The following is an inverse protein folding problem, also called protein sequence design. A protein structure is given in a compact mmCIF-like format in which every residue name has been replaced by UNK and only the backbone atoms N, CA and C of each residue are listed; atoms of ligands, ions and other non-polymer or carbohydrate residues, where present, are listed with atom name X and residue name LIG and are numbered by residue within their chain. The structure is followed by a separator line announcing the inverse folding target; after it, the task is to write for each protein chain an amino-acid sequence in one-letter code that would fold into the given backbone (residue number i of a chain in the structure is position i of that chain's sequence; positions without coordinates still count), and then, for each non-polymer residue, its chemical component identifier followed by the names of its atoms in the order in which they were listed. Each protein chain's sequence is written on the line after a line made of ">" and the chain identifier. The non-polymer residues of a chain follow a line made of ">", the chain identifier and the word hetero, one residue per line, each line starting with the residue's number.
data_IF_011747011102
#
_entry.id   IF_011747011102
#
_cell.length_a   1.000
_cell.length_b   1.000
_cell.length_c   1.000
_cell.angle_alpha   90.00
_cell.angle_beta   90.00
_cell.angle_gamma   90.00
#
_symmetry.space_group_name_H-M   'P 1'
#
loop_
_entity.id
_entity.type
_entity.pdbx_description
1 polymer ?
#
# COMPACT_ATOMS: atom_id res chain seq x y z
N UNK A 1 -5.95 -15.42 30.79
CA UNK A 1 -5.09 -15.95 30.10
C UNK A 1 -4.59 -16.28 28.32
N UNK A 2 -5.65 -15.17 27.37
CA UNK A 2 -5.19 -14.94 26.88
C UNK A 2 -4.36 -13.72 26.10
N UNK A 3 -4.15 -12.69 26.92
CA UNK A 3 -3.44 -11.59 26.56
C UNK A 3 -1.65 -11.80 26.80
N UNK A 4 -1.29 -12.68 27.35
CA UNK A 4 -0.10 -13.22 27.42
C UNK A 4 0.75 -14.24 26.15
N UNK A 5 -0.51 -14.89 25.56
CA UNK A 5 -0.01 -15.79 24.77
C UNK A 5 0.19 -14.80 23.37
N UNK A 6 -1.03 -14.15 23.06
CA UNK A 6 -1.49 -13.07 22.42
C UNK A 6 -0.11 -11.92 22.37
N UNK A 7 0.57 -11.31 23.54
CA UNK A 7 1.71 -11.02 23.47
C UNK A 7 2.99 -11.67 22.85
N UNK A 8 3.14 -12.73 23.28
CA UNK A 8 4.36 -13.62 22.70
C UNK A 8 4.19 -13.68 21.62
N UNK A 9 2.89 -14.04 20.88
CA UNK A 9 3.22 -14.05 19.44
C UNK A 9 3.51 -12.96 18.52
N UNK A 10 3.05 -11.94 19.45
CA UNK A 10 3.36 -10.11 18.37
C UNK A 10 4.90 -9.91 18.67
N UNK A 11 5.45 -10.50 19.78
CA UNK A 11 6.94 -10.34 19.90
C UNK A 11 7.84 -11.04 18.89
N UNK A 12 7.25 -12.53 18.29
CA UNK A 12 7.74 -13.14 17.80
C UNK A 12 7.67 -12.97 16.05
N UNK A 13 6.67 -11.93 15.75
CA UNK A 13 5.84 -11.73 14.64
C UNK A 13 6.75 -10.18 14.25
N UNK A 14 6.89 -9.40 15.07
CA UNK A 14 7.67 -7.96 14.84
C UNK A 14 8.98 -8.30 16.03
N UNK A 15 9.99 -8.26 15.28
CA UNK A 15 11.19 -8.46 15.95
C UNK A 15 12.16 -7.06 16.15
N UNK A 16 12.71 -6.69 17.24
CA UNK A 16 13.37 -5.46 17.42
C UNK A 16 15.02 -5.60 17.90
N UNK A 17 15.49 -4.34 16.64
CA UNK A 17 16.80 -4.56 17.01
C UNK A 17 17.48 -2.68 17.51
N UNK A 18 18.21 -2.83 18.43
CA UNK A 18 18.43 -1.83 18.87
C UNK A 18 20.24 -1.20 18.18
N UNK A 19 19.87 -0.19 18.09
CA UNK A 19 21.18 0.86 18.12
C UNK A 19 21.94 1.76 18.54
N UNK A 20 23.24 2.29 18.21
CA UNK A 20 23.46 3.39 18.72
C UNK A 20 22.24 4.65 19.02
N UNK A 21 21.64 4.83 17.73
CA UNK A 21 20.64 5.50 17.60
C UNK A 21 19.41 5.33 17.26
N UNK A 22 19.66 4.24 16.54
CA UNK A 22 18.63 3.55 15.48
C UNK A 22 17.62 2.56 16.17
N UNK A 23 16.38 2.32 15.90
CA UNK A 23 15.36 1.43 16.43
C UNK A 23 14.98 0.54 15.09
N UNK A 24 15.11 -0.40 15.03
CA UNK A 24 14.44 -1.45 13.75
C UNK A 24 13.61 -2.44 13.83
N UNK A 25 12.75 -2.03 13.18
CA UNK A 25 11.45 -3.03 13.36
C UNK A 25 11.74 -3.94 12.05
N UNK A 26 11.41 -5.41 12.66
CA UNK A 26 11.81 -6.68 11.60
C UNK A 26 10.44 -7.65 11.58
N UNK A 27 9.84 -7.61 10.39
CA UNK A 27 8.73 -8.22 9.82
C UNK A 27 8.99 -9.87 10.02
N UNK A 28 8.84 -10.59 10.86
CA UNK A 28 9.12 -11.74 10.76
C UNK A 28 8.03 -12.66 11.05
N UNK A 29 6.97 -12.96 9.51
CA UNK A 29 5.88 -14.14 8.96
C UNK A 29 6.95 -14.72 7.61
N UNK A 30 7.99 -14.62 7.55
CA UNK A 30 8.61 -15.25 6.04
C UNK A 30 7.82 -16.29 5.11
N UNK A 31 7.33 -17.04 6.06
CA UNK A 31 6.56 -18.19 5.21
C UNK A 31 5.12 -17.81 4.65
N UNK A 32 4.69 -16.44 5.14
CA UNK A 32 3.81 -15.71 4.54
C UNK A 32 4.32 -14.31 4.07
N UNK A 33 5.16 -14.41 3.22
CA UNK A 33 5.97 -12.71 2.66
C UNK A 33 5.88 -11.68 3.47
N UNK A 34 5.67 -12.02 5.30
CA UNK A 34 5.92 -11.13 5.98
C UNK A 34 3.95 -10.26 5.91
N UNK A 35 3.09 -10.88 5.40
CA UNK A 35 2.25 -10.22 5.22
C UNK A 35 1.49 -10.12 7.02
N UNK A 36 0.21 -9.20 6.81
CA UNK A 36 0.28 -8.21 8.39
C UNK A 36 -1.45 -8.54 9.06
N UNK A 37 -0.40 -9.25 10.16
CA UNK A 37 -2.10 -9.25 11.22
C UNK A 37 -2.27 -7.94 12.21
N UNK A 38 -3.28 -7.69 12.65
CA UNK A 38 -3.66 -6.89 13.77
C UNK A 38 -2.57 -6.95 14.82
N UNK A 39 -2.43 -7.73 15.40
CA UNK A 39 -1.48 -7.58 16.65
C UNK A 39 -0.13 -7.26 15.98
N UNK A 40 0.04 -7.31 14.91
CA UNK A 40 1.41 -6.59 14.48
C UNK A 40 1.39 -5.34 14.25
N UNK A 41 0.28 -4.64 14.04
CA UNK A 41 0.18 -3.16 13.70
C UNK A 41 -0.10 -2.70 15.09
N UNK A 42 -0.77 -3.32 15.84
CA UNK A 42 -0.93 -3.05 17.39
C UNK A 42 0.26 -2.75 18.17
N UNK A 43 1.70 -4.02 18.04
CA UNK A 43 2.48 -4.37 18.33
C UNK A 43 3.44 -3.13 17.66
N UNK A 44 3.62 -2.49 16.43
CA UNK A 44 4.66 -1.44 15.87
C UNK A 44 3.70 0.27 16.38
N UNK A 45 2.89 -0.07 16.31
CA UNK A 45 2.22 1.71 17.08
C UNK A 45 2.36 1.85 18.33
N UNK A 46 2.73 0.62 19.04
CA UNK A 46 3.07 1.22 20.83
C UNK A 46 4.65 1.22 20.14
N UNK A 47 5.71 0.89 19.95
CA UNK A 47 6.89 0.93 19.51
C UNK A 47 7.21 2.50 19.13
N UNK A 48 6.92 2.90 17.99
CA UNK A 48 6.06 4.24 17.11
C UNK A 48 6.21 5.34 18.52
N UNK A 49 4.76 4.81 19.18
CA UNK A 49 4.83 6.08 19.86
C UNK A 49 5.57 6.24 21.16
N UNK A 50 6.25 5.49 22.10
CA UNK A 50 7.61 4.93 22.87
C UNK A 50 8.36 5.23 22.14
N UNK A 51 9.28 5.07 20.79
CA UNK A 51 10.23 5.66 20.38
C UNK A 51 10.22 7.13 19.71
N UNK A 52 8.97 7.71 19.73
CA UNK A 52 8.88 9.19 19.08
C UNK A 52 9.42 10.15 20.51
N UNK A 53 9.01 9.53 21.55
CA UNK A 53 9.17 10.22 22.53
C UNK A 53 10.45 10.13 23.71
N UNK A 54 11.36 9.41 22.95
CA UNK A 54 12.65 8.79 23.81
C UNK A 54 13.89 9.22 22.83
N UNK A 55 14.38 10.20 23.82
CA UNK A 55 15.31 11.38 23.07
C UNK A 55 16.61 10.73 22.39
N UNK A 56 16.66 9.40 22.88
CA UNK A 56 18.00 8.61 22.51
C UNK A 56 17.63 8.11 21.13
N UNK A 57 16.60 7.89 20.66
CA UNK A 57 16.21 7.26 20.23
C UNK A 57 16.62 8.66 18.50
N UNK A 58 17.08 8.19 17.47
CA UNK A 58 17.86 9.33 16.29
C UNK A 58 16.38 9.04 15.08
N UNK A 59 16.59 7.93 15.06
CA UNK A 59 15.52 7.44 13.74
C UNK A 59 14.94 5.54 13.81
N UNK A 60 14.12 5.57 12.89
CA UNK A 60 13.24 4.16 12.88
C UNK A 60 13.75 3.35 12.05
N UNK A 61 14.28 2.70 11.40
CA UNK A 61 14.20 1.26 10.00
C UNK A 61 13.18 0.08 10.06
N UNK A 62 12.30 0.60 9.35
CA UNK A 62 11.39 -1.06 8.67
C UNK A 62 11.55 -1.65 7.67
N UNK A 63 12.37 -3.19 8.44
CA UNK A 63 12.97 -4.15 7.11
C UNK A 63 11.64 -5.66 7.26
N UNK A 64 11.99 -6.58 6.28
CA UNK A 64 11.45 -7.66 6.09
C UNK A 64 12.17 -8.88 6.67
N UNK A 65 11.94 -9.85 7.10
CA UNK A 65 12.71 -10.75 6.98
C UNK A 65 12.23 -12.10 5.88
N UNK A 66 13.65 -12.48 5.42
CA UNK A 66 13.58 -13.00 4.07
C UNK A 66 12.87 -12.44 2.75
N UNK A 67 12.77 -13.18 2.43
CA UNK A 67 12.88 -12.73 0.67
C UNK A 67 11.37 -11.69 0.27
N UNK A 68 11.22 -11.02 1.22
CA UNK A 68 9.49 -10.12 1.08
C UNK A 68 10.20 -8.37 1.73
N UNK A 69 9.83 -7.39 1.60
CA UNK A 69 9.70 -6.56 2.88
C UNK A 69 8.22 -6.84 3.28
N UNK A 70 7.29 -6.78 2.69
CA UNK A 70 5.81 -7.37 3.23
C UNK A 70 5.13 -6.80 1.90
N UNK A 71 4.19 -8.08 2.29
CA UNK A 71 3.00 -8.66 1.02
C UNK A 71 1.60 -8.07 1.07
N UNK A 72 1.24 -7.06 2.25
CA UNK A 72 0.41 -6.82 2.45
C UNK A 72 -0.38 -7.35 3.39
N UNK A 73 -1.97 -7.20 4.30
CA UNK A 73 -2.53 -7.39 4.92
C UNK A 73 -2.85 -9.21 4.97
N UNK A 74 -3.18 -9.24 5.87
CA UNK A 74 -3.48 -10.91 5.95
C UNK A 74 -4.66 -10.99 5.31
N UNK A 75 -5.44 -10.61 4.11
CA UNK A 75 -6.51 -10.72 3.29
C UNK A 75 -7.32 -12.15 3.76
N UNK A 76 -6.25 -13.13 3.62
CA UNK A 76 -7.37 -14.75 4.05
C UNK A 76 -7.52 -14.51 5.48
N UNK A 77 -6.70 -14.15 6.63
CA UNK A 77 -7.66 -14.13 7.81
C UNK A 77 -8.79 -12.91 7.93
N UNK A 78 -8.77 -12.04 7.06
CA UNK A 78 -9.81 -10.99 6.80
C UNK A 78 -10.86 -11.69 6.54
N UNK A 79 -11.03 -12.67 5.64
CA UNK A 79 -12.19 -13.73 5.07
C UNK A 79 -12.49 -14.65 5.88
N UNK A 80 -11.65 -15.36 6.66
CA UNK A 80 -12.24 -16.31 7.67
C UNK A 80 -12.56 -15.46 8.59
N UNK A 81 -12.08 -14.64 9.90
CA UNK A 81 -12.97 -13.89 10.22
C UNK A 81 -14.68 -13.71 9.87
N UNK A 82 -14.78 -12.60 8.40
CA UNK A 82 -15.87 -12.73 7.99
C UNK A 82 -16.90 -13.69 7.58
N UNK A 83 -16.24 -15.02 7.14
CA UNK A 83 -17.15 -16.16 7.08
C UNK A 83 -17.46 -16.23 8.53
N UNK A 84 -16.99 -16.06 9.68
CA UNK A 84 -17.15 -16.76 10.68
C UNK A 84 -18.17 -15.16 11.25
N UNK A 85 -18.61 -14.31 10.89
CA UNK A 85 -19.50 -13.01 11.47
C UNK A 85 -18.84 -12.24 12.17
N UNK A 86 -17.35 -12.77 12.60
CA UNK A 86 -16.38 -11.43 12.96
C UNK A 86 -16.07 -10.31 12.72
N UNK A 87 -16.88 -9.35 12.59
CA UNK A 87 -16.98 -7.73 11.65
C UNK A 87 -15.79 -7.18 12.35
N UNK A 88 -16.51 -7.13 13.40
CA UNK A 88 -15.32 -5.82 14.15
C UNK A 88 -14.08 -6.36 14.55
N UNK A 89 -13.65 -7.37 14.69
CA UNK A 89 -11.90 -7.27 14.49
C UNK A 89 -10.88 -7.18 13.25
N UNK A 90 -12.19 -7.15 11.72
CA UNK A 90 -11.91 -7.04 11.05
C UNK A 90 -11.83 -5.10 10.93
N UNK A 91 -13.27 -4.32 11.44
CA UNK A 91 -12.78 -3.37 11.81
C UNK A 91 -11.65 -2.72 12.30
N UNK A 92 -11.19 -3.58 13.54
CA UNK A 92 -10.09 -3.62 14.17
C UNK A 92 -8.75 -3.17 13.70
N UNK A 93 -9.00 -4.25 12.70
CA UNK A 93 -7.57 -4.51 11.56
C UNK A 93 -7.71 -3.16 10.95
N UNK A 94 -8.48 -2.65 9.80
CA UNK A 94 -8.51 -1.04 9.44
C UNK A 94 -8.21 0.13 9.99
N UNK A 95 -8.22 0.14 11.34
CA UNK A 95 -8.57 1.52 12.11
C UNK A 95 -7.04 0.87 12.61
N UNK A 96 -6.70 -0.04 13.13
CA UNK A 96 -5.52 0.11 13.54
C UNK A 96 -4.27 0.58 12.46
N UNK A 97 -4.44 -0.52 11.00
CA UNK A 97 -3.27 0.05 10.17
C UNK A 97 -3.54 1.27 9.62
N UNK A 98 -4.71 2.15 9.44
CA UNK A 98 -4.81 3.02 8.91
C UNK A 98 -4.28 4.35 9.78
N UNK A 99 -4.32 4.24 10.95
CA UNK A 99 -3.70 4.75 12.10
C UNK A 99 -2.08 5.03 12.16
N UNK A 100 -1.82 3.85 11.59
CA UNK A 100 -0.58 3.58 11.84
C UNK A 100 0.03 4.74 10.72
N UNK A 101 -0.40 4.28 9.05
CA UNK A 101 -0.07 5.22 7.95
C UNK A 101 -0.16 6.72 8.46
N UNK A 102 -1.30 6.76 8.98
CA UNK A 102 -1.07 8.53 9.29
C UNK A 102 0.07 8.74 10.29
N UNK A 103 0.31 7.63 10.95
CA UNK A 103 1.62 8.32 12.30
C UNK A 103 2.66 7.83 11.45
N UNK A 104 2.80 7.33 10.45
CA UNK A 104 4.18 7.23 9.84
C UNK A 104 4.15 8.46 9.20
N UNK A 105 3.70 9.00 8.19
CA UNK A 105 3.44 10.12 7.43
C UNK A 105 3.69 11.33 7.98
N UNK A 106 3.46 10.97 9.18
CA UNK A 106 3.45 12.26 10.30
C UNK A 106 4.81 12.12 11.63
N UNK A 107 5.55 11.25 11.63
CA UNK A 107 6.50 10.61 12.49
C UNK A 107 7.34 11.78 12.36
N UNK A 108 8.15 12.14 13.47
CA UNK A 108 8.66 13.26 14.00
C UNK A 108 9.72 12.71 13.78
N UNK A 109 10.27 11.82 13.66
CA UNK A 109 12.13 11.54 13.27
C UNK A 109 11.79 10.99 11.90
N UNK A 110 13.06 10.63 11.59
CA UNK A 110 13.66 10.08 10.50
C UNK A 110 12.94 8.42 10.32
N UNK A 111 12.43 8.12 9.55
CA UNK A 111 11.80 6.53 9.22
C UNK A 111 11.99 6.11 7.90
N UNK A 112 13.21 4.70 7.62
CA UNK A 112 13.61 4.73 6.70
C UNK A 112 13.19 2.84 6.35
N UNK A 113 12.08 3.07 5.17
CA UNK A 113 12.03 1.47 5.13
C UNK A 113 12.70 1.05 3.92
N UNK A 114 13.98 -0.37 3.93
CA UNK A 114 14.09 -1.03 2.96
C UNK A 114 13.22 -1.83 2.61
N UNK A 115 13.13 -1.69 1.63
CA UNK A 115 12.01 -2.33 0.42
C UNK A 115 12.73 -3.51 -0.52
N UNK A 116 13.25 -4.46 0.59
CA UNK A 116 14.22 -5.34 -0.08
C UNK A 116 13.05 -6.99 -0.33
N UNK A 117 12.47 -6.55 -1.99
CA UNK A 117 11.68 -7.78 -2.42
C UNK A 117 10.07 -7.57 -2.39
N UNK A 118 9.21 -7.94 -2.44
CA UNK A 118 8.02 -8.21 -2.50
C UNK A 118 7.27 -6.84 -1.51
N UNK A 119 6.62 -5.84 -1.89
CA UNK A 119 6.23 -4.53 -1.57
C UNK A 119 5.13 -4.46 -1.65
N UNK A 120 3.85 -4.60 -1.06
CA UNK A 120 2.47 -4.59 -1.75
C UNK A 120 1.83 -4.06 -0.65
N UNK A 121 -0.13 -3.57 -1.53
CA UNK A 121 -0.58 -2.96 -0.73
C UNK A 121 -0.75 -2.66 1.08
N UNK A 122 -0.77 -2.76 2.03
CA UNK A 122 -0.33 -2.47 3.64
C UNK A 122 1.17 -2.26 3.13
N UNK A 123 1.60 -3.34 3.36
CA UNK A 123 2.87 -3.01 3.28
C UNK A 123 3.87 -1.73 2.16
N UNK A 124 3.45 -1.79 0.73
CA UNK A 124 3.14 -0.48 0.32
C UNK A 124 3.33 1.02 1.23
N UNK A 125 1.95 1.01 2.09
CA UNK A 125 1.55 1.90 2.65
C UNK A 125 2.27 1.89 3.81
N UNK A 126 3.14 1.03 4.40
CA UNK A 126 4.25 0.76 5.63
C UNK A 126 5.41 1.60 4.89
N UNK A 127 5.65 1.60 4.11
CA UNK A 127 7.06 2.36 3.00
C UNK A 127 6.79 3.57 2.68
N UNK A 128 5.86 3.66 1.72
CA UNK A 128 5.60 5.32 0.97
C UNK A 128 5.19 6.35 2.27
N UNK A 129 4.89 5.83 3.07
CA UNK A 129 4.12 7.25 4.06
C UNK A 129 4.97 7.48 5.08
N UNK A 130 6.34 6.98 5.00
CA UNK A 130 7.84 7.22 5.74
C UNK A 130 8.54 8.21 4.86
N UNK A 131 9.39 8.73 5.57
CA UNK A 131 10.32 9.83 4.95
C UNK A 131 11.32 9.35 4.02
N UNK A 132 12.07 7.87 4.00
CA UNK A 132 12.90 7.34 3.08
C UNK A 132 12.21 6.12 2.97
N UNK A 133 12.33 6.39 1.28
CA UNK A 133 12.39 4.69 0.97
C UNK A 133 13.08 4.01 0.17
N UNK A 134 14.10 3.14 0.39
CA UNK A 134 14.90 2.62 -0.21
C UNK A 134 14.42 1.25 -0.75
N UNK A 135 14.56 1.60 -2.32
CA UNK A 135 14.46 0.55 -3.15
C UNK A 135 15.84 -0.34 -3.34
N UNK A 136 15.56 -1.62 -4.18
CA UNK A 136 16.66 -2.90 -4.67
C UNK A 136 16.48 -3.04 -6.15
N UNK A 137 17.13 -4.04 -6.59
CA UNK A 137 17.05 -4.64 -7.65
C UNK A 137 16.00 -5.82 -7.27
N UNK A 138 15.60 -6.18 -5.86
CA UNK A 138 14.39 -6.92 -5.85
C UNK A 138 13.10 -6.47 -5.24
N UNK A 139 13.09 -5.37 -5.21
CA UNK A 139 11.78 -4.58 -4.84
C UNK A 139 10.62 -5.23 -6.22
N UNK A 140 9.70 -5.69 -5.78
CA UNK A 140 8.61 -5.59 -6.54
C UNK A 140 7.24 -4.67 -5.97
N UNK A 141 7.19 -3.64 -6.31
CA UNK A 141 6.07 -2.95 -6.04
C UNK A 141 4.58 -3.13 -6.77
N UNK A 142 3.59 -2.76 -6.03
CA UNK A 142 1.96 -3.17 -6.58
C UNK A 142 0.99 -3.03 -5.41
N UNK A 143 0.01 -2.55 -6.10
CA UNK A 143 -1.25 -1.91 -5.59
C UNK A 143 -2.58 -3.39 -6.15
N UNK A 144 -2.34 -4.34 -5.81
CA UNK A 144 -3.35 -5.35 -6.37
C UNK A 144 -4.90 -5.66 -6.16
N UNK A 145 -5.13 -4.78 -5.21
CA UNK A 145 -5.59 -5.00 -4.49
C UNK A 145 -7.63 -5.19 -5.17
N UNK A 146 -7.70 -4.18 -6.26
CA UNK A 146 -8.64 -4.49 -7.12
C UNK A 146 -8.88 -5.56 -7.79
N UNK A 147 -7.76 -6.12 -8.04
CA UNK A 147 -7.69 -7.64 -8.88
C UNK A 147 -8.78 -8.69 -7.57
N UNK A 148 -9.02 -8.43 -5.91
CA UNK A 148 -9.17 -9.37 -5.08
C UNK A 148 -10.75 -8.56 -4.70
N UNK A 149 -11.44 -8.05 -5.39
CA UNK A 149 -12.68 -7.59 -5.02
C UNK A 149 -12.49 -6.10 -3.70
N UNK A 150 -10.91 -5.61 -4.08
CA UNK A 150 -10.94 -4.53 -2.96
C UNK A 150 -10.71 -3.43 -3.82
N UNK A 151 -10.52 -2.62 -3.03
CA UNK A 151 -10.09 -1.05 -3.57
C UNK A 151 -8.41 -0.68 -3.18
N UNK A 152 -7.23 0.34 -4.11
CA UNK A 152 -6.46 1.17 -3.22
C UNK A 152 -6.69 1.61 -1.79
N UNK A 153 -5.91 1.04 -0.88
CA UNK A 153 -6.19 1.26 0.48
C UNK A 153 -5.03 2.02 1.25
N UNK A 154 -4.76 2.16 2.20
CA UNK A 154 -3.71 2.35 3.36
C UNK A 154 -3.24 3.75 2.87
N UNK A 155 -3.65 4.74 2.49
CA UNK A 155 -3.34 5.78 1.59
C UNK A 155 -2.29 5.68 0.46
N UNK A 156 -3.29 4.43 -0.29
CA UNK A 156 -2.88 4.38 -1.91
C UNK A 156 -3.73 5.47 -2.89
N UNK A 157 -4.59 5.76 -2.33
CA UNK A 157 -5.05 7.10 -3.22
C UNK A 157 -4.47 7.87 -3.54
N UNK A 158 -4.06 8.45 -2.59
CA UNK A 158 -2.79 9.38 -1.93
C UNK A 158 -1.78 9.25 -2.65
N UNK A 159 -1.20 8.30 -2.25
CA UNK A 159 0.33 8.46 -3.36
C UNK A 159 0.14 8.19 -4.94
N UNK A 160 -1.08 7.29 -4.88
CA UNK A 160 -1.21 6.84 -6.60
C UNK A 160 -1.45 8.14 -7.21
N UNK A 161 -2.33 9.06 -6.53
CA UNK A 161 -3.08 10.47 -7.21
C UNK A 161 -2.05 11.15 -7.77
N UNK A 162 -0.73 11.40 -6.94
CA UNK A 162 0.39 12.65 -6.97
C UNK A 162 1.65 11.67 -8.44
N UNK A 163 1.30 10.67 -8.82
CA UNK A 163 2.36 10.24 -9.55
C UNK A 163 1.89 10.91 -10.59
N UNK A 164 3.21 10.88 -11.51
CA UNK A 164 3.72 11.53 -12.63
C UNK A 164 2.30 11.01 -14.17
N UNK A 165 1.37 12.33 -14.60
CA UNK A 165 0.80 12.07 -16.05
C UNK A 165 -0.32 10.77 -15.24
N UNK A 166 -0.52 9.79 -15.70
CA UNK A 166 -1.59 8.93 -14.98
C UNK A 166 -1.56 7.24 -14.71
N UNK A 167 -0.30 7.49 -14.46
CA UNK A 167 0.56 6.25 -13.56
C UNK A 167 -0.32 5.87 -12.63
N UNK A 168 -0.78 6.64 -11.62
CA UNK A 168 -1.78 6.65 -10.84
C UNK A 168 -2.86 5.59 -10.48
N UNK A 169 -3.63 5.89 -11.99
CA UNK A 169 -4.73 5.05 -12.40
C UNK A 169 -4.72 3.80 -12.54
N UNK A 170 -3.26 3.49 -13.97
CA UNK A 170 -3.06 2.96 -14.16
C UNK A 170 -2.60 1.44 -13.39
N UNK A 171 -1.51 1.89 -12.14
CA UNK A 171 -1.53 1.35 -11.23
C UNK A 171 -2.57 0.74 -10.27
N UNK A 172 -3.30 1.44 -9.65
CA UNK A 172 -4.20 1.08 -8.65
C UNK A 172 -5.53 0.53 -9.64
N UNK A 173 -5.60 0.52 -10.69
CA UNK A 173 -7.07 -0.71 -11.31
C UNK A 173 -6.19 -1.76 -12.02
N UNK A 174 -4.89 -2.22 -12.41
CA UNK A 174 -4.66 -2.90 -12.89
C UNK A 174 -3.43 -4.18 -12.32
N UNK A 175 -3.49 -3.18 -10.51
CA UNK A 175 -2.34 -4.44 -9.99
C UNK A 175 -1.03 -3.92 -10.90
N UNK A 176 -0.14 -3.21 -11.71
CA UNK A 176 0.46 -3.27 -12.57
C UNK A 176 1.55 -3.01 -11.23
N UNK A 177 3.11 -3.85 -11.47
CA UNK A 177 4.34 -4.35 -10.82
C UNK A 177 5.31 -2.70 -10.71
N UNK A 178 6.29 -2.52 -10.48
CA UNK A 178 7.33 -1.56 -10.60
C UNK A 178 8.57 -2.19 -10.27
N UNK A 179 9.36 -2.09 -10.71
CA UNK A 179 10.92 -2.72 -10.14
C UNK A 179 11.14 -1.43 -8.96
N UNK A 180 12.44 -1.66 -8.48
CA UNK A 180 13.40 -0.68 -7.84
C UNK A 180 13.54 0.41 -8.32
N UNK A 181 14.10 0.20 -9.92
CA UNK A 181 14.45 1.63 -10.54
C UNK A 181 13.53 2.18 -10.82
N UNK A 182 12.53 1.81 -11.48
CA UNK A 182 10.61 2.05 -11.63
C UNK A 182 10.71 3.21 -10.18
N UNK A 183 10.35 2.46 -9.38
CA UNK A 183 10.05 3.04 -8.06
C UNK A 183 10.91 4.73 -7.76
N UNK A 184 12.35 4.77 -8.10
CA UNK A 184 13.17 5.59 -7.80
C UNK A 184 12.80 6.42 -9.23
N UNK A 185 12.75 6.28 -10.44
CA UNK A 185 12.23 7.21 -10.99
C UNK A 185 11.05 7.80 -10.97
N UNK A 186 9.63 7.13 -10.40
CA UNK A 186 8.36 7.75 -10.28
C UNK A 186 8.41 8.04 -9.25
N UNK A 187 9.89 8.66 -8.00
CA UNK A 187 9.79 9.24 -6.73
C UNK A 187 8.79 8.46 -5.50
N UNK A 188 8.86 7.49 -5.61
CA UNK A 188 8.14 6.54 -4.38
C UNK A 188 9.50 5.82 -3.72
N UNK A 189 10.58 5.45 -4.33
CA UNK A 189 11.92 5.38 -3.82
C UNK A 189 12.54 6.58 -3.41
N UNK A 190 13.14 7.23 -2.52
CA UNK A 190 13.94 7.99 -2.33
C UNK A 190 15.15 7.86 -2.97
N UNK A 191 15.69 6.48 -2.83
CA UNK A 191 17.10 6.18 -2.73
C UNK A 191 16.82 4.54 -3.45
N UNK A 192 18.07 4.32 -4.26
CA UNK A 192 18.36 2.74 -4.79
C UNK A 192 19.53 2.42 -3.98
N UNK A 193 19.30 1.34 -3.33
CA UNK A 193 20.72 0.32 -2.98
C UNK A 193 20.68 -0.93 -3.29
N UNK A 194 21.98 -1.35 -3.91
CA UNK A 194 22.08 -3.11 -4.11
C UNK A 194 21.93 -4.20 -2.57
N UNK A 195 20.88 -4.95 -3.35
CA UNK A 195 20.76 -5.79 -1.99
C UNK A 195 22.02 -6.29 -1.56
N UNK A 196 23.18 -6.83 -2.19
CA UNK A 196 24.48 -6.96 -1.83
C UNK A 196 24.79 -6.45 -1.06
N UNK A 197 24.46 -5.14 -0.72
CA UNK A 197 25.19 -4.02 0.04
C UNK A 197 24.47 -3.62 1.24
N UNK A 198 23.14 -3.94 1.39
CA UNK A 198 22.28 -3.78 2.41
C UNK A 198 22.78 -4.17 3.52
N UNK A 199 23.58 -5.46 4.08
CA UNK A 199 24.50 -6.09 5.37
C UNK A 199 25.11 -5.23 5.95
N UNK A 200 26.07 -4.18 4.78
CA UNK A 200 26.58 -3.33 5.04
C UNK A 200 26.08 -2.04 5.81
N UNK A 201 25.50 -1.66 4.97
CA UNK A 201 24.55 -0.09 5.18
C UNK A 201 23.51 -0.55 6.67
N UNK A 202 22.87 -1.49 6.90
CA UNK A 202 22.24 -2.07 8.03
C UNK A 202 23.15 -2.04 9.06
N UNK A 203 24.20 -2.39 9.63
CA UNK A 203 25.80 -2.17 10.30
C UNK A 203 26.05 -0.30 10.36
N UNK A 204 25.74 -0.47 9.84
CA UNK A 204 26.17 1.27 9.71
C UNK A 204 25.17 1.85 9.99
N UNK A 205 24.08 1.48 9.67
CA UNK A 205 22.55 2.22 10.48
C UNK A 205 22.67 1.94 11.88
N UNK A 206 23.28 0.57 12.40
CA UNK A 206 23.44 0.55 13.64
C UNK A 206 24.49 1.20 14.73
N UNK A 207 25.32 1.55 13.93
CA UNK A 207 25.97 2.34 14.49
C UNK A 207 26.00 3.79 14.52
N UNK A 208 24.89 4.51 13.23
CA UNK A 208 25.13 5.85 13.68
C UNK A 208 24.15 6.58 14.34
N UNK A 209 24.49 7.85 14.68
CA UNK A 209 24.61 8.77 15.59
C UNK A 209 23.94 9.60 15.03
N UNK A 210 22.55 9.69 14.45
CA UNK A 210 22.17 10.69 13.78
C UNK A 210 20.44 11.03 14.09
N UNK A 211 20.48 12.24 14.53
CA UNK A 211 18.77 12.48 14.70
C UNK A 211 17.94 13.76 13.95
N UNK A 212 18.65 13.68 13.08
CA UNK A 212 18.01 15.01 12.03
C UNK A 212 18.15 14.42 10.60
N UNK A 213 16.41 14.92 10.23
CA UNK A 213 16.20 14.46 8.55
C UNK A 213 17.82 14.77 7.42
N UNK A 214 18.47 15.82 7.87
CA UNK A 214 19.22 16.43 6.79
C UNK A 214 20.80 15.23 6.80
N UNK A 215 20.79 15.12 7.83
CA UNK A 215 22.22 13.74 8.36
C UNK A 215 21.86 12.61 8.08
N UNK A 216 20.57 12.27 7.56
CA UNK A 216 19.81 10.86 7.52
C UNK A 216 19.93 10.92 5.54
N UNK A 217 19.59 11.80 5.14
CA UNK A 217 19.42 12.01 3.46
C UNK A 217 20.89 11.95 3.37
N UNK A 218 21.81 12.80 3.93
CA UNK A 218 23.06 12.70 3.24
C UNK A 218 23.97 11.49 3.59
N UNK A 219 23.36 10.53 4.44
CA UNK A 219 23.70 9.16 3.95
C UNK A 219 23.78 8.72 3.66
N UNK A 220 22.36 8.27 3.53
CA UNK A 220 21.61 7.53 2.29
C UNK A 220 21.49 7.84 0.74
N UNK A 221 22.21 9.32 1.06
CA UNK A 221 22.57 9.67 -0.77
C UNK A 221 23.84 9.05 -1.05
N UNK A 222 24.98 8.71 -0.01
CA UNK A 222 25.93 8.66 -0.13
C UNK A 222 26.13 6.99 -1.03
N UNK A 223 25.14 6.38 -0.19
CA UNK A 223 24.87 5.04 -0.71
C UNK A 223 23.98 4.79 -1.43
N UNK A 224 23.50 5.31 -1.93
CA UNK A 224 22.49 5.21 -2.97
C UNK A 224 23.16 5.56 -4.57
N UNK A 225 22.83 4.51 -5.72
CA UNK A 225 23.34 4.64 -7.08
C UNK A 225 22.39 5.38 -7.99
N UNK A 226 22.78 5.89 -8.78
CA UNK A 226 21.81 6.31 -9.86
C UNK A 226 21.56 5.45 -10.80
N UNK A 227 20.28 4.77 -10.85
CA UNK A 227 19.58 3.66 -11.26
C UNK A 227 18.82 4.59 -12.93
N UNK A 228 18.27 3.71 -14.04
CA UNK A 228 17.33 4.02 -14.89
C UNK A 228 16.29 2.58 -14.82
N UNK A 229 15.53 3.39 -15.28
CA UNK A 229 14.36 1.89 -15.83
C UNK A 229 15.02 1.47 -17.20
N UNK A 230 14.55 0.10 -17.29
CA UNK A 230 14.75 -0.73 -18.27
C UNK A 230 14.15 -0.59 -19.53
N UNK A 231 14.44 -0.50 -20.84
CA UNK A 231 13.30 -0.41 -22.14
C UNK A 231 12.68 -0.54 -21.66
N UNK A 232 11.94 -1.92 -21.35
CA UNK A 232 10.34 -2.35 -21.31
C UNK A 232 9.18 -1.91 -19.90
N UNK A 233 10.09 -0.49 -19.30
CA UNK A 233 9.72 -0.15 -17.90
C UNK A 233 8.35 0.60 -18.82
N UNK A 234 7.42 0.51 -17.83
CA UNK A 234 6.19 1.05 -17.95
C UNK A 234 5.96 3.06 -18.03
N UNK A 235 7.21 3.65 -17.91
CA UNK A 235 7.72 4.86 -17.48
C UNK A 235 7.97 5.07 -19.18
N UNK A 236 8.15 4.20 -20.13
CA UNK A 236 8.83 4.50 -21.10
C UNK A 236 7.37 5.10 -22.28
N UNK A 237 6.29 4.37 -21.81
CA UNK A 237 5.05 4.42 -22.25
C UNK A 237 4.17 5.61 -21.60
N UNK A 238 4.27 6.76 -21.25
CA UNK A 238 4.09 7.75 -20.67
C UNK A 238 3.03 8.14 -22.09
N UNK A 239 3.09 8.32 -23.10
CA UNK A 239 2.05 8.82 -23.99
C UNK A 239 0.74 7.78 -23.83
N UNK A 240 0.92 6.86 -24.23
CA UNK A 240 0.20 5.53 -24.08
C UNK A 240 -0.56 5.80 -22.68
N UNK A 241 -0.17 5.75 -21.72
CA UNK A 241 -0.55 5.63 -20.33
C UNK A 241 -2.05 6.69 -20.21
N UNK A 242 -1.06 8.13 -21.12
CA UNK A 242 -1.71 9.20 -20.44
C UNK A 242 -3.11 9.47 -21.36
N UNK A 243 -3.04 9.24 -23.02
CA UNK A 243 -3.63 8.84 -23.55
C UNK A 243 -4.96 8.21 -23.28
N UNK A 244 -4.50 6.54 -22.70
CA UNK A 244 -5.90 5.66 -22.17
C UNK A 244 -6.33 5.47 -21.06
N UNK A 245 -5.09 5.95 -19.99
CA UNK A 245 -5.77 6.49 -18.24
C UNK A 245 -6.16 7.79 -17.94
N UNK A 246 -6.17 8.43 -18.65
CA UNK A 246 -6.43 9.95 -18.36
C UNK A 246 -7.92 10.32 -18.46
N UNK A 247 -8.74 9.28 -18.72
CA UNK A 247 -10.38 9.75 -18.85
C UNK A 247 -10.98 9.36 -17.08
N UNK A 248 -12.44 9.62 -17.34
CA UNK A 248 -12.56 10.07 -16.12
C UNK A 248 -13.44 8.63 -15.45
N UNK A 249 -13.87 8.39 -16.69
CA UNK A 249 -15.10 6.94 -16.25
C UNK A 249 -14.04 5.30 -16.66
N UNK A 250 -13.99 4.34 -16.21
CA UNK A 250 -13.61 2.80 -16.03
C UNK A 250 -13.99 2.38 -17.59
N UNK A 251 -15.06 3.26 -18.63
CA UNK A 251 -15.83 2.65 -19.35
C UNK A 251 -14.66 3.52 -20.53
N UNK A 252 -14.86 4.94 -20.37
CA UNK A 252 -14.06 5.45 -21.59
C UNK A 252 -12.11 5.04 -21.32
N UNK A 253 -11.79 4.58 -20.54
CA UNK A 253 -10.06 3.97 -20.15
C UNK A 253 -10.19 2.62 -21.29
N UNK A 254 -11.24 2.04 -20.91
CA UNK A 254 -11.36 0.83 -22.12
C UNK A 254 -11.35 0.96 -23.09
N UNK A 255 -12.35 1.67 -23.13
CA UNK A 255 -13.03 2.16 -24.99
C UNK A 255 -11.67 3.17 -25.66
N UNK A 256 -10.78 3.30 -25.09
CA UNK A 256 -9.41 4.34 -25.39
C UNK A 256 -8.50 3.00 -25.45
N UNK A 257 -8.22 2.06 -24.55
CA UNK A 257 -7.17 1.06 -24.86
C UNK A 257 -8.06 0.25 -25.69
N UNK A 258 -8.71 -0.52 -26.50
CA UNK A 258 -9.68 -0.81 -27.37
C UNK A 258 -9.00 -0.09 -28.49
N UNK A 259 -9.47 1.36 -29.14
CA UNK A 259 -8.90 1.94 -29.83
C UNK A 259 -7.19 1.83 -30.02
N UNK A 260 -6.42 1.90 -29.25
CA UNK A 260 -4.92 2.20 -29.47
C UNK A 260 -4.93 0.66 -29.37
N UNK A 261 -5.20 -0.55 -28.95
CA UNK A 261 -5.03 -2.00 -29.59
C UNK A 261 -5.46 -2.03 -31.35
N UNK A 262 -6.52 -1.50 -31.70
CA UNK A 262 -6.82 -1.07 -32.88
C UNK A 262 -5.92 -0.76 -33.96
N UNK A 263 -5.46 0.50 -33.27
CA UNK A 263 -4.52 1.05 -34.15
C UNK A 263 -3.36 0.46 -34.44
N UNK A 264 -2.25 0.24 -32.90
CA UNK A 264 -0.99 -0.08 -33.06
C UNK A 264 -1.05 -1.22 -33.16
N UNK A 265 -1.73 -1.98 -32.62
CA UNK A 265 -1.67 -3.54 -32.18
C UNK A 265 -0.39 -3.96 -30.95
N UNK A 266 -0.26 -3.39 -30.03
CA UNK A 266 0.82 -2.99 -28.89
C UNK A 266 0.22 -4.12 -28.00
N UNK A 267 1.40 -5.01 -27.68
CA UNK A 267 1.10 -6.31 -26.82
C UNK A 267 0.72 -5.68 -25.31
N UNK A 268 1.51 -5.03 -24.98
CA UNK A 268 1.07 -4.57 -23.55
C UNK A 268 -0.61 -4.14 -23.51
N UNK A 269 -0.67 -2.87 -24.27
CA UNK A 269 -2.15 -2.99 -24.57
C UNK A 269 -3.41 -3.37 -24.51
N UNK A 270 -2.96 -4.52 -24.95
CA UNK A 270 -3.76 -6.04 -25.15
C UNK A 270 -3.91 -6.56 -23.64
N UNK A 271 -2.70 -6.89 -23.04
CA UNK A 271 -2.77 -7.42 -21.85
C UNK A 271 -3.23 -7.01 -20.91
N UNK A 272 -3.22 -5.49 -21.03
CA UNK A 272 -3.99 -3.82 -19.93
C UNK A 272 -5.51 -4.28 -19.80
N UNK A 273 -5.50 -4.15 -21.43
CA UNK A 273 -7.11 -4.44 -21.76
C UNK A 273 -7.84 -6.00 -20.90
N UNK A 274 -7.19 -6.76 -21.13
CA UNK A 274 -7.58 -8.05 -20.46
C UNK A 274 -7.66 -7.94 -19.07
N UNK A 275 -7.06 -7.91 -18.08
CA UNK A 275 -6.57 -7.32 -16.67
C UNK A 275 -7.90 -6.55 -16.51
N UNK A 276 -7.94 -5.50 -16.94
CA UNK A 276 -9.07 -4.58 -16.94
C UNK A 276 -10.28 -5.63 -16.52
N UNK A 277 -10.58 -6.24 -17.86
CA UNK A 277 -12.03 -6.88 -18.21
C UNK A 277 -12.08 -8.38 -17.13
N UNK A 278 -11.31 -8.90 -16.58
CA UNK A 278 -11.19 -9.54 -15.46
C UNK A 278 -11.21 -9.30 -13.99
N UNK A 279 -10.94 -7.86 -14.13
CA UNK A 279 -11.14 -7.49 -12.75
C UNK A 279 -12.37 -7.27 -12.18
N UNK A 280 -12.98 -6.84 -10.74
CA UNK A 280 -14.30 -6.75 -10.27
C UNK A 280 -14.57 -5.36 -10.66
N UNK A 281 -15.84 -5.42 -11.81
CA UNK A 281 -16.52 -3.98 -12.06
C UNK A 281 -16.58 -3.01 -10.96
N UNK A 282 -17.05 -3.08 -10.16
CA UNK A 282 -17.28 -2.33 -8.58
C UNK A 282 -15.79 -1.58 -8.70
N UNK A 283 -15.12 -2.71 -8.16
CA UNK A 283 -13.69 -2.49 -7.64
C UNK A 283 -13.33 -1.44 -8.55
N UNK A 284 -12.66 -1.67 -9.74
CA UNK A 284 -12.45 -0.57 -11.11
C UNK A 284 -13.17 0.72 -10.70
N UNK A 285 -14.31 0.46 -10.51
CA UNK A 285 -15.29 2.02 -10.20
C UNK A 285 -14.73 3.17 -9.31
N UNK A 286 -15.03 2.23 -8.05
CA UNK A 286 -14.71 3.23 -6.63
C UNK A 286 -13.20 3.35 -7.02
N UNK A 287 -12.41 2.61 -7.57
CA UNK A 287 -11.05 2.59 -7.49
C UNK A 287 -10.87 4.30 -8.10
N UNK A 288 -10.65 3.85 -9.21
CA UNK A 288 -10.42 5.09 -10.07
C UNK A 288 -11.54 6.25 -9.86
N UNK A 289 -12.70 6.69 -9.26
CA UNK A 289 -13.13 7.23 -8.22
C UNK A 289 -12.01 8.29 -7.01
N UNK A 290 -11.93 6.77 -6.33
CA UNK A 290 -11.13 7.35 -5.09
C UNK A 290 -9.41 7.59 -5.50
N UNK A 291 -9.31 7.40 -6.65
CA UNK A 291 -7.84 8.02 -6.82
C UNK A 291 -8.05 9.15 -7.89
N UNK A 292 -8.96 9.70 -8.50
CA UNK A 292 -8.93 10.79 -9.12
C UNK A 292 -9.48 12.00 -8.27
N UNK A 293 -10.17 11.24 -6.89
CA UNK A 293 -10.72 12.33 -5.43
C UNK A 293 -9.52 12.92 -5.16
N UNK A 294 -8.57 12.15 -4.66
CA UNK A 294 -7.12 12.11 -3.69
C UNK A 294 -6.39 13.18 -4.36
N UNK A 295 -6.54 13.46 -5.77
CA UNK A 295 -5.24 14.55 -6.39
C UNK A 295 -5.73 15.89 -5.57
N UNK A 296 -6.98 16.33 -4.78
CA UNK A 296 -6.75 17.39 -4.24
C UNK A 296 -7.42 17.01 -2.95
N UNK A 297 -6.95 16.30 -1.98
CA UNK A 297 -7.08 15.94 -0.58
C UNK A 297 -5.87 15.53 0.28
N UNK A 298 -5.97 16.01 1.28
CA UNK A 298 -4.96 15.66 2.41
C UNK A 298 -4.95 14.30 2.20
N UNK A 299 -3.84 13.43 3.09
CA UNK A 299 -3.52 12.50 3.09
C UNK A 299 -4.70 11.50 4.18
N UNK A 300 -5.29 12.54 5.46
CA UNK A 300 -6.04 12.53 6.53
C UNK A 300 -7.48 12.23 5.77
N UNK A 301 -8.09 12.75 4.91
CA UNK A 301 -9.00 13.00 4.04
C UNK A 301 -8.93 11.93 3.11
N UNK A 302 -7.95 11.22 2.54
CA UNK A 302 -7.61 10.34 2.11
C UNK A 302 -8.30 8.89 2.33
N UNK A 303 -7.39 8.93 3.75
CA UNK A 303 -7.22 7.85 5.10
C UNK A 303 -8.96 7.85 5.41
N UNK A 304 -9.84 8.43 5.67
CA UNK A 304 -11.26 9.01 6.42
C UNK A 304 -12.13 8.11 5.23
N UNK A 305 -11.49 8.51 3.97
CA UNK A 305 -12.68 8.07 2.82
C UNK A 305 -12.11 6.42 2.50
N UNK A 306 -10.95 5.99 2.82
CA UNK A 306 -10.79 4.72 2.25
C UNK A 306 -11.11 3.69 3.08
N UNK A 307 -11.29 4.45 4.10
CA UNK A 307 -11.36 3.56 6.04
C UNK A 307 -13.13 3.47 5.24
N UNK A 308 -14.33 4.46 5.30
CA UNK A 308 -15.39 4.10 4.68
C UNK A 308 -15.97 3.11 3.41
N UNK A 309 -15.44 3.25 2.77
CA UNK A 309 -14.63 2.13 1.89
C UNK A 309 -14.57 0.92 2.28
N UNK A 310 -13.55 0.37 2.73
CA UNK A 310 -13.54 -0.38 3.63
C UNK A 310 -14.44 -0.72 4.11
N UNK A 311 -14.93 -0.05 5.07
CA UNK A 311 -16.19 -0.80 6.25
C UNK A 311 -17.24 -1.02 5.02
N UNK A 312 -17.34 -0.42 4.05
CA UNK A 312 -18.26 -0.89 3.42
C UNK A 312 -18.50 -2.08 2.36
N UNK A 313 -17.16 -2.30 2.10
CA UNK A 313 -16.44 -3.53 1.59
C UNK A 313 -16.69 -4.60 2.87
N UNK A 314 -16.50 -4.75 3.75
CA UNK A 314 -16.29 -5.46 4.67
C UNK A 314 -17.93 -5.87 5.13
N UNK A 315 -18.81 -5.12 4.84
CA UNK A 315 -20.46 -5.11 5.04
C UNK A 315 -21.11 -6.30 4.56
N UNK A 316 -20.14 -6.55 2.99
CA UNK A 316 -20.90 -7.23 1.82
C UNK A 316 -22.24 -6.79 1.91
N UNK A 317 -22.66 -5.56 1.89
CA UNK A 317 -24.46 -5.53 1.75
C UNK A 317 -24.53 -4.56 -0.04
N UNK A 318 -23.31 -4.32 -0.35
CA UNK A 318 -23.36 -3.81 -2.12
C UNK A 318 -22.76 -4.78 -2.80
N UNK A 319 -21.82 -5.49 -2.04
CA UNK A 319 -21.35 -6.65 -2.37
C UNK A 319 -20.72 -7.33 -1.87
N UNK A 320 -20.26 -8.87 -2.65
CA UNK A 320 -19.38 -9.90 -1.86
C UNK A 320 -17.94 -9.80 -2.79
N UNK A 321 -17.89 -8.73 -3.41
CA UNK A 321 -16.72 -9.49 -4.27
C UNK A 321 -15.17 -9.76 -3.20
N UNK A 322 -14.82 -8.75 -2.55
CA UNK A 322 -13.54 -9.17 -1.23
C UNK A 322 -13.37 -10.49 -1.28
N UNK A 323 -14.59 -11.20 -0.31
CA UNK A 323 -14.51 -12.41 -0.24
C UNK A 323 -14.85 -13.41 -1.55
N UNK A 324 -15.45 -13.01 -2.58
CA UNK A 324 -15.39 -13.74 -3.83
C UNK A 324 -13.60 -14.41 -3.85
N UNK A 325 -13.38 -13.05 -4.35
CA UNK A 325 -11.58 -12.76 -4.93
C UNK A 325 -10.91 -13.31 -3.80
N UNK A 326 -10.94 -12.99 -2.75
CA UNK A 326 -10.10 -13.74 -1.38
C UNK A 326 -10.10 -15.53 -1.41
N UNK A 327 -11.58 -15.46 -1.54
CA UNK A 327 -11.71 -17.20 -1.74
C UNK A 327 -11.40 -17.66 -3.37
N UNK A 328 -11.48 -17.38 -4.03
CA UNK A 328 -10.85 -18.01 -5.70
C UNK A 328 -9.41 -17.61 -5.92
N UNK A 329 -8.72 -16.53 -5.68
CA UNK A 329 -7.45 -16.50 -5.82
C UNK A 329 -6.08 -16.98 -4.49
N UNK A 330 -6.82 -16.77 -3.46
CA UNK A 330 -5.82 -17.03 -2.12
C UNK A 330 -5.97 -18.52 -1.51
N UNK A 331 -7.33 -18.54 -1.47
CA UNK A 331 -8.08 -20.05 0.13
C UNK A 331 -7.91 -21.34 -1.15
N UNK A 332 -8.88 -20.97 -2.29
CA UNK A 332 -9.32 -21.94 -3.14
C UNK A 332 -8.32 -22.34 -4.72
N UNK A 333 -7.52 -21.11 -5.04
CA UNK A 333 -7.05 -21.11 -6.05
C UNK A 333 -7.21 -21.56 -7.57
N UNK A 334 -8.51 -21.55 -7.60
CA UNK A 334 -9.06 -21.76 -8.56
C UNK A 334 -8.90 -20.75 -9.99
N UNK A 335 -8.58 -19.26 -8.97
CA UNK A 335 -8.39 -18.06 -10.18
C UNK A 335 -9.83 -17.89 -11.26
N UNK A 336 -10.97 -18.33 -10.84
CA UNK A 336 -12.26 -18.13 -11.24
C UNK A 336 -13.54 -17.39 -10.75
N UNK A 337 -13.25 -16.27 -10.35
CA UNK A 337 -13.76 -16.01 -9.24
C UNK A 337 -15.48 -15.50 -9.96
N UNK A 338 -16.65 -15.15 -9.33
CA UNK A 338 -17.83 -14.52 -10.01
C UNK A 338 -18.04 -13.11 -9.01
N UNK A 339 -17.86 -12.05 -9.92
CA UNK A 339 -17.90 -10.80 -9.61
C UNK A 339 -19.31 -10.40 -9.58
N UNK A 340 -19.96 -9.69 -8.90
CA UNK A 340 -21.17 -9.12 -8.48
C UNK A 340 -21.31 -7.59 -7.70
N UNK A 341 -21.33 -7.19 -9.24
CA UNK A 341 -21.87 -7.01 -10.38
C UNK A 341 -21.11 -7.80 -11.70
N UNK A 342 -21.66 -8.03 -12.70
CA UNK A 342 -20.68 -9.52 -13.63
C UNK A 342 -20.11 -8.22 -14.35
N UNK A 343 -20.37 -7.08 -14.87
CA UNK A 343 -20.14 -6.51 -16.29
C UNK A 343 -19.92 -4.65 -15.29
N UNK A 344 -19.40 -3.88 -16.11
CA UNK A 344 -19.67 -2.66 -16.27
C UNK A 344 -20.56 -1.96 -16.27
N UNK A 345 -21.48 -2.30 -17.04
CA UNK A 345 -22.84 -1.77 -17.31
C UNK A 345 -23.89 -1.79 -16.13
N UNK A 346 -23.37 -2.76 -15.47
CA UNK A 346 -24.59 -3.23 -14.26
C UNK A 346 -24.43 -2.65 -12.58
N UNK A 347 -23.13 -1.99 -13.00
CA UNK A 347 -22.59 -1.21 -12.00
C UNK A 347 -23.49 0.31 -11.80
N UNK A 348 -23.94 0.25 -11.18
CA UNK A 348 -24.85 2.16 -10.83
C UNK A 348 -24.50 2.78 -10.06
N UNK A 349 -24.10 4.42 -10.43
CA UNK A 349 -23.85 5.54 -9.51
C UNK A 349 -24.16 5.53 -8.20
N UNK A 350 -25.82 4.57 -7.97
CA UNK A 350 -25.64 4.27 -6.24
C UNK A 350 -24.66 3.35 -5.93
N UNK A 351 -24.65 2.12 -6.30
CA UNK A 351 -23.73 1.12 -5.51
C UNK A 351 -22.22 1.69 -5.65
N UNK A 352 -21.48 2.72 -6.70
CA UNK A 352 -20.41 3.36 -6.22
C UNK A 352 -20.47 4.26 -5.30
N UNK A 353 -21.05 5.51 -5.10
CA UNK A 353 -21.59 6.53 -4.46
C UNK A 353 -21.72 5.68 -2.47
N UNK A 354 -22.02 5.00 -2.99
CA UNK A 354 -22.36 4.37 -1.45
C UNK A 354 -21.32 3.98 -0.49
N UNK A 355 -20.45 3.61 -1.29
CA UNK A 355 -19.40 3.13 -0.33
C UNK A 355 -18.13 4.67 -0.16
N UNK A 356 -18.66 6.08 -0.50
CA UNK A 356 -18.10 7.21 0.00
C UNK A 356 -19.02 7.90 0.82
N UNK A 357 -20.59 7.48 1.38
CA UNK A 357 -20.71 7.93 1.95
C UNK A 357 -20.64 7.49 3.37
N UNK A 358 -21.00 8.30 4.56
CA UNK A 358 -21.02 7.56 5.87
C UNK A 358 -22.02 6.52 6.14
N UNK A 359 -21.32 5.70 6.55
CA UNK A 359 -21.66 4.12 6.91
C UNK A 359 -22.78 4.50 7.76
N UNK A 360 -23.10 5.28 8.97
CA UNK A 360 -24.31 5.40 9.72
C UNK A 360 -23.79 6.56 11.02
N UNK A 361 -24.17 6.87 11.52
CA UNK A 361 -24.36 7.95 12.68
C UNK A 361 -24.00 7.19 13.98
N UNK A 362 -24.12 5.85 13.92
CA UNK A 362 -23.71 4.99 14.82
C UNK A 362 -22.30 4.15 15.22
N UNK A 363 -21.75 4.44 13.86
CA UNK A 363 -20.34 3.92 13.05
C UNK A 363 -19.66 4.87 13.21
N UNK A 364 -18.76 5.37 14.32
CA UNK A 364 -17.63 6.33 14.05
C UNK A 364 -16.52 6.41 12.92
N UNK A 365 -16.45 7.81 12.66
CA UNK A 365 -15.73 8.07 11.55
C UNK A 365 -13.85 7.53 11.92
N UNK A 366 -13.52 7.39 11.06
CA UNK A 366 -11.86 7.07 11.38
C UNK A 366 -11.34 8.38 12.16
N UNK A 367 -10.78 8.52 13.41
CA UNK A 367 -10.01 9.01 14.69
C UNK A 367 -8.90 9.16 14.21
N UNK A 368 -8.28 9.99 13.59
CA UNK A 368 -6.50 10.05 13.63
C UNK A 368 -5.63 10.43 14.68
N UNK A 369 -4.73 10.23 15.10
CA UNK A 369 -3.75 10.76 16.01
C UNK A 369 -3.44 12.40 15.98
N UNK A 370 -3.82 13.38 16.75
CA UNK A 370 -3.36 14.10 16.86
C UNK A 370 -3.04 15.27 15.74
N UNK A 371 -4.21 16.34 15.64
CA UNK A 371 -4.08 17.19 14.55
C UNK A 371 -2.77 17.72 14.29
N UNK A 372 -2.37 18.10 15.29
CA UNK A 372 -1.21 19.09 15.38
C UNK A 372 0.11 18.19 14.79
N UNK A 373 0.30 17.13 14.23
CA UNK A 373 1.59 16.92 13.84
C UNK A 373 1.82 16.94 12.30
N UNK A 374 2.55 18.09 11.61
CA UNK A 374 2.76 18.74 10.65
C UNK A 374 3.40 17.26 10.21
N UNK A 375 3.69 17.44 8.69
CA UNK A 375 3.94 16.16 7.60
C UNK A 375 5.59 17.22 7.47
N UNK A 376 6.20 15.97 8.15
CA UNK A 376 7.72 17.24 8.42
C UNK A 376 8.68 17.05 7.00
N UNK A 377 7.97 16.25 6.02
CA UNK A 377 8.81 15.65 4.30
C UNK A 377 7.36 15.55 3.25
N UNK A 378 6.97 16.41 2.73
CA UNK A 378 5.92 16.78 1.81
C UNK A 378 6.94 16.03 -0.18
N UNK A 379 7.34 14.97 0.05
CA UNK A 379 7.52 14.33 -0.92
C UNK A 379 6.97 13.93 -1.65
N UNK A 380 5.72 14.59 -2.43
CA UNK A 380 4.66 13.84 -3.09
C UNK A 380 4.97 14.87 -4.73
#
# INVERSE_FOLDING_TARGET
>A
MSSLNDCNDADNMVLVEEGASSRTIILNRPNVLNALLTPMGVRMTKLYESWEKDSRVGFVVIKGNGRSFCAGGDVVTLYRLLSKGRVEECKECFRTFYSLMYRLNTYLKPHVAIMNGITMGGGAGLSVHGSFCIATEKTVFAIPEVLIGSHPDAGASYYLSHLPGHLGEYLGLTGGRLSGEELLACGFATHYIPSARLPLIEEQLRTLAVHDFSAMETFLAKHSEHVYPNENSILHRVETLNKCFGHDTVEEIIGALESEVAETNDEWCISTLKKLREAPPLSLKISLKSIQKARFETLEECLKREYRMSMRMISRQISNDFCEGVRTRLVEKSFAPKWDPPCLEQVTEEMVNAYFERISVDEPELELPNKLRKASHANV
#
